data_IF_081173571710
#
_entry.id   IF_081173571710
#
_cell.length_a   1.000
_cell.length_b   1.000
_cell.length_c   1.000
_cell.angle_alpha   90.00
_cell.angle_beta   90.00
_cell.angle_gamma   90.00
#
_symmetry.space_group_name_H-M   'P 1'
#
loop_
_entity.id
_entity.type
_entity.pdbx_description
1 polymer ?
#
# COMPACT_ATOMS: atom_id res chain seq x y z
N UNK A 1 19.03 12.44 -3.39
CA UNK A 1 20.03 10.97 -2.75
C UNK A 1 19.90 10.85 -1.10
N UNK A 2 20.98 12.50 -0.25
CA UNK A 2 21.50 11.94 0.73
C UNK A 2 19.58 11.89 1.92
N UNK A 3 18.46 12.29 1.32
CA UNK A 3 17.73 12.17 2.52
C UNK A 3 17.01 10.60 2.60
N UNK A 4 16.62 10.05 1.51
CA UNK A 4 16.65 8.02 0.90
C UNK A 4 17.52 7.62 2.52
N UNK A 5 18.64 7.89 2.03
CA UNK A 5 19.19 6.88 3.08
C UNK A 5 19.08 6.93 4.57
N UNK A 6 18.78 8.51 4.76
CA UNK A 6 18.77 8.93 6.12
C UNK A 6 17.22 8.51 6.87
N UNK A 7 16.17 8.55 5.88
CA UNK A 7 15.19 8.34 6.01
C UNK A 7 14.64 6.63 6.20
N UNK A 8 16.12 6.30 5.96
CA UNK A 8 16.01 4.14 5.85
C UNK A 8 16.40 4.20 6.99
N UNK A 9 17.50 4.88 7.45
CA UNK A 9 18.11 4.13 8.85
C UNK A 9 17.13 4.71 9.77
N UNK A 10 16.45 5.89 9.82
CA UNK A 10 15.73 6.14 10.95
C UNK A 10 14.11 5.63 10.68
N UNK A 11 13.97 5.06 10.02
CA UNK A 11 12.55 3.78 9.89
C UNK A 11 13.19 2.24 9.68
N UNK A 12 14.42 2.16 9.79
CA UNK A 12 15.09 0.70 10.41
C UNK A 12 15.31 0.33 12.12
N UNK A 13 15.75 2.32 12.44
CA UNK A 13 16.29 1.82 14.26
C UNK A 13 14.82 2.12 15.15
N UNK A 14 13.56 3.00 14.21
CA UNK A 14 12.42 2.98 14.52
C UNK A 14 11.71 1.36 14.89
N UNK A 15 11.83 0.75 13.36
CA UNK A 15 11.27 -0.36 13.63
C UNK A 15 12.35 -1.59 14.31
N UNK A 16 13.13 -1.56 14.33
CA UNK A 16 14.23 -2.07 15.78
C UNK A 16 13.59 -1.81 17.04
N UNK A 17 13.29 -0.60 17.59
CA UNK A 17 12.77 -0.22 18.72
C UNK A 17 11.33 -0.88 18.97
N UNK A 18 10.68 -1.12 18.19
CA UNK A 18 9.18 -1.53 18.19
C UNK A 18 9.08 -2.93 18.54
N UNK A 19 10.07 -3.88 17.35
CA UNK A 19 10.18 -4.86 17.82
C UNK A 19 10.93 -5.70 19.27
N UNK A 20 11.64 -4.96 19.53
CA UNK A 20 12.39 -5.13 20.60
C UNK A 20 11.87 -5.01 22.00
N UNK A 21 11.11 -3.46 22.03
CA UNK A 21 9.92 -3.38 23.40
C UNK A 21 8.47 -4.31 22.77
N UNK A 22 8.24 -4.97 21.69
CA UNK A 22 6.69 -5.18 21.52
C UNK A 22 5.90 -4.61 21.24
N UNK A 23 5.96 -3.62 21.01
CA UNK A 23 5.19 -2.62 20.76
C UNK A 23 4.33 -2.97 19.04
N UNK A 24 3.11 -4.10 19.50
CA UNK A 24 2.71 -4.51 18.07
C UNK A 24 1.14 -4.46 18.15
N UNK A 25 0.58 -4.29 17.09
CA UNK A 25 -1.07 -4.65 17.16
C UNK A 25 -1.69 -6.08 17.36
N UNK A 26 -2.79 -6.33 17.67
CA UNK A 26 -3.41 -7.61 17.53
C UNK A 26 -2.75 -8.72 16.75
N UNK A 27 -2.80 -10.31 16.63
CA UNK A 27 -3.03 -10.81 16.06
C UNK A 27 -3.95 -11.18 14.87
N UNK A 28 -3.37 -11.91 13.63
CA UNK A 28 -4.65 -11.97 12.37
C UNK A 28 -5.89 -12.86 13.85
N UNK A 29 -5.47 -13.50 14.23
CA UNK A 29 -6.71 -14.61 15.42
C UNK A 29 -7.77 -13.60 16.00
N UNK A 30 -7.17 -12.26 16.20
CA UNK A 30 -8.08 -11.56 17.29
C UNK A 30 -8.41 -9.91 16.74
N UNK A 31 -7.42 -10.04 15.84
CA UNK A 31 -7.60 -8.67 15.44
C UNK A 31 -8.81 -8.53 14.12
N UNK A 32 -8.38 -7.26 12.96
CA UNK A 32 -9.26 -7.00 12.27
C UNK A 32 -8.57 -6.64 11.21
N UNK A 33 -8.60 -7.69 9.98
CA UNK A 33 -8.42 -7.23 8.33
C UNK A 33 -8.88 -5.48 7.77
N UNK A 34 -8.07 -4.85 7.68
CA UNK A 34 -8.45 -3.68 7.01
C UNK A 34 -8.14 -3.90 5.43
N UNK A 35 -9.21 -3.51 4.84
CA UNK A 35 -9.08 -3.59 3.23
C UNK A 35 -9.65 -2.40 2.86
N UNK A 36 -8.06 -1.57 2.05
CA UNK A 36 -8.61 0.04 1.88
C UNK A 36 -8.55 0.33 0.02
N UNK A 37 -9.25 0.45 -0.54
CA UNK A 37 -9.38 0.69 -1.52
C UNK A 37 -9.54 2.00 -1.76
N UNK A 38 -8.06 2.85 -2.21
CA UNK A 38 -8.04 4.24 -2.79
C UNK A 38 -7.76 4.68 -4.07
N UNK A 39 -8.36 5.21 -4.89
CA UNK A 39 -8.36 6.29 -6.03
C UNK A 39 -8.14 7.39 -5.87
N UNK A 40 -7.12 7.84 -6.41
CA UNK A 40 -6.24 9.38 -6.58
C UNK A 40 -6.52 9.84 -8.31
N UNK A 41 -6.72 8.69 -9.19
CA UNK A 41 -6.02 9.00 -10.28
C UNK A 41 -7.26 10.18 -11.02
N UNK A 42 -6.29 11.20 -11.02
CA UNK A 42 -6.44 12.26 -12.31
C UNK A 42 -7.98 13.20 -11.77
N UNK A 43 -8.90 13.01 -10.50
CA UNK A 43 -10.12 13.93 -10.64
C UNK A 43 -9.96 15.10 -10.69
N UNK A 44 -8.54 15.55 -9.59
CA UNK A 44 -8.77 17.33 -9.14
C UNK A 44 -7.54 17.77 -9.52
N UNK A 45 -7.06 17.60 -10.81
CA UNK A 45 -6.29 18.44 -11.61
C UNK A 45 -6.65 18.62 -12.92
N UNK A 46 -7.37 19.73 -13.36
CA UNK A 46 -7.08 20.23 -15.04
C UNK A 46 -6.04 20.05 -14.72
N UNK A 47 -4.84 19.32 -14.40
CA UNK A 47 -3.41 19.65 -14.91
C UNK A 47 -3.22 20.22 -16.67
N UNK A 48 -2.63 21.30 -16.45
CA UNK A 48 -2.62 22.01 -17.93
C UNK A 48 -1.53 21.10 -19.12
N UNK A 49 -2.13 20.12 -19.59
CA UNK A 49 -1.10 19.22 -19.68
C UNK A 49 -0.74 19.30 -21.08
N UNK A 50 -1.33 20.71 -21.85
CA UNK A 50 -1.85 21.15 -23.10
C UNK A 50 -2.45 20.00 -24.11
N UNK A 51 -2.94 19.33 -23.15
CA UNK A 51 -4.17 17.69 -23.97
C UNK A 51 -5.15 18.54 -23.79
N UNK A 52 -5.30 18.36 -25.63
CA UNK A 52 -7.26 18.95 -25.84
C UNK A 52 -8.49 18.11 -24.79
N UNK A 53 -9.14 19.05 -24.62
CA UNK A 53 -10.53 18.43 -23.71
C UNK A 53 -11.06 17.28 -24.01
N UNK A 54 -11.06 16.49 -25.47
CA UNK A 54 -11.53 15.45 -25.79
C UNK A 54 -10.45 14.45 -24.67
N UNK A 55 -9.26 14.19 -24.84
CA UNK A 55 -8.26 13.47 -24.20
C UNK A 55 -8.42 13.31 -22.61
N UNK A 56 -9.16 14.79 -22.20
CA UNK A 56 -9.28 14.66 -20.30
C UNK A 56 -10.56 13.95 -20.35
N UNK A 57 -11.88 14.02 -21.36
CA UNK A 57 -12.64 13.25 -20.75
C UNK A 57 -12.70 11.99 -21.01
N UNK A 58 -11.71 11.18 -21.66
CA UNK A 58 -11.29 9.94 -21.82
C UNK A 58 -10.64 9.41 -20.55
N UNK A 59 -9.52 10.00 -19.81
CA UNK A 59 -8.71 10.18 -19.59
C UNK A 59 -9.89 9.91 -17.74
N UNK A 60 -10.65 10.26 -17.64
CA UNK A 60 -11.95 10.59 -16.40
C UNK A 60 -12.75 9.45 -16.91
N UNK A 61 -13.34 9.18 -18.13
CA UNK A 61 -13.98 7.80 -17.92
C UNK A 61 -13.40 6.36 -17.74
N UNK A 62 -11.76 6.34 -17.89
CA UNK A 62 -11.20 5.31 -17.50
C UNK A 62 -10.83 5.60 -15.51
N UNK A 63 -10.62 6.43 -15.01
CA UNK A 63 -10.66 6.70 -13.61
C UNK A 63 -11.88 6.61 -12.91
N UNK A 64 -12.86 6.77 -13.44
CA UNK A 64 -13.75 6.58 -12.65
C UNK A 64 -14.61 5.05 -12.93
N UNK A 65 -13.90 4.50 -13.97
CA UNK A 65 -13.86 2.74 -14.12
C UNK A 65 -13.44 1.71 -13.05
N UNK A 66 -11.63 2.66 -13.39
CA UNK A 66 -10.85 2.47 -11.99
C UNK A 66 -10.96 2.08 -10.23
N UNK A 67 -11.77 3.26 -10.49
CA UNK A 67 -12.53 3.18 -8.99
C UNK A 67 -13.53 2.50 -8.46
N UNK A 68 -14.44 1.93 -9.38
CA UNK A 68 -15.44 1.47 -9.33
C UNK A 68 -14.88 -0.09 -9.12
N UNK A 69 -13.93 -0.50 -10.00
CA UNK A 69 -13.27 -2.27 -10.19
C UNK A 69 -12.57 -2.17 -8.76
N UNK A 70 -11.80 -1.26 -7.77
CA UNK A 70 -10.76 -1.70 -6.45
C UNK A 70 -12.56 -1.31 -5.62
N UNK A 71 -13.15 -0.95 -5.72
CA UNK A 71 -13.93 -0.61 -4.65
C UNK A 71 -15.11 -2.49 -4.75
N UNK A 72 -15.11 -2.49 -5.98
CA UNK A 72 -15.82 -4.04 -6.18
C UNK A 72 -14.43 -5.33 -5.34
N UNK A 73 -13.62 -5.24 -6.33
CA UNK A 73 -12.59 -5.61 -5.61
C UNK A 73 -12.48 -5.89 -4.24
N UNK A 74 -12.21 -5.01 -3.09
CA UNK A 74 -12.45 -4.31 -1.36
C UNK A 74 -13.47 -5.31 -1.14
N UNK A 75 -14.45 -5.48 -1.54
CA UNK A 75 -16.04 -5.35 -0.86
C UNK A 75 -16.16 -7.03 -1.09
N UNK A 76 -15.74 -7.69 -2.27
CA UNK A 76 -15.60 -9.32 -2.80
C UNK A 76 -14.44 -9.81 -1.75
N UNK A 77 -13.28 -9.41 -1.14
CA UNK A 77 -12.32 -9.74 -0.77
C UNK A 77 -12.36 -10.03 0.46
N UNK A 78 -13.56 -8.35 0.83
CA UNK A 78 -13.95 -8.68 2.57
C UNK A 78 -14.98 -9.57 2.19
N UNK A 79 -15.76 -10.20 1.43
CA UNK A 79 -16.99 -10.81 1.75
C UNK A 79 -16.27 -12.14 1.65
N UNK A 80 -15.36 -12.50 1.13
CA UNK A 80 -14.47 -13.83 1.22
C UNK A 80 -13.95 -14.51 2.43
N UNK A 81 -12.80 -13.40 3.14
CA UNK A 81 -12.53 -13.32 4.32
C UNK A 81 -13.68 -13.13 5.65
N UNK A 82 -14.85 -12.59 5.26
CA UNK A 82 -15.93 -13.13 6.00
C UNK A 82 -16.16 -14.54 5.78
N UNK A 83 -16.41 -15.20 5.05
CA UNK A 83 -17.21 -16.03 4.93
C UNK A 83 -16.09 -17.43 5.97
N UNK A 84 -14.91 -16.90 5.70
CA UNK A 84 -13.71 -17.92 6.05
C UNK A 84 -13.71 -17.64 8.20
N UNK A 85 -14.39 -16.63 8.49
CA UNK A 85 -14.71 -16.05 10.33
C UNK A 85 -13.55 -15.09 10.03
N UNK A 86 -12.81 -14.06 9.45
CA UNK A 86 -11.76 -13.50 9.38
C UNK A 86 -13.07 -12.44 9.80
N UNK A 87 -12.44 -11.56 10.58
CA UNK A 87 -13.04 -10.41 10.39
C UNK A 87 -12.78 -8.95 9.60
N UNK A 88 -13.28 -8.52 9.19
CA UNK A 88 -13.34 -7.93 8.11
C UNK A 88 -13.34 -5.86 8.33
N UNK A 89 -12.59 -4.73 8.05
CA UNK A 89 -12.97 -3.80 7.91
C UNK A 89 -13.14 -3.18 6.29
N UNK A 90 -14.20 -2.79 5.70
CA UNK A 90 -13.91 -2.48 4.14
C UNK A 90 -13.84 -1.23 4.00
N UNK A 91 -12.78 -0.30 3.83
CA UNK A 91 -12.92 1.16 3.73
C UNK A 91 -12.65 1.81 1.86
N UNK A 92 -13.87 2.37 1.29
CA UNK A 92 -13.83 2.54 -0.28
C UNK A 92 -13.72 3.64 -0.26
N UNK A 93 -13.07 4.67 -1.56
CA UNK A 93 -12.56 5.57 -2.00
C UNK A 93 -12.11 6.36 -0.85
N UNK A 94 -10.85 5.50 -0.44
CA UNK A 94 -10.42 5.78 1.12
C UNK A 94 -9.45 7.56 0.49
N UNK A 95 -9.29 8.36 1.72
CA UNK A 95 -8.96 9.26 1.71
C UNK A 95 -7.29 8.92 2.56
N UNK A 96 -6.41 9.84 2.60
CA UNK A 96 -5.16 9.63 3.48
C UNK A 96 -5.75 9.66 4.91
N UNK A 97 -6.42 10.27 5.62
CA UNK A 97 -7.18 10.61 6.86
C UNK A 97 -6.92 8.79 6.87
N UNK A 98 -8.28 8.25 6.07
CA UNK A 98 -8.71 6.77 6.55
C UNK A 98 -7.65 5.54 6.70
N UNK A 99 -6.28 5.69 5.41
CA UNK A 99 -5.43 5.31 5.32
C UNK A 99 -4.66 5.57 6.87
N UNK A 100 -4.30 6.58 7.55
CA UNK A 100 -3.66 7.52 8.57
C UNK A 100 -4.55 6.54 9.68
N UNK A 101 -5.51 6.27 9.98
CA UNK A 101 -6.40 5.97 10.56
C UNK A 101 -6.20 4.49 11.23
N UNK A 102 -5.94 3.67 9.91
CA UNK A 102 -5.78 2.07 9.28
C UNK A 102 -4.27 1.45 10.24
N UNK A 103 -3.38 2.73 9.75
CA UNK A 103 -2.25 2.74 10.04
C UNK A 103 -1.67 2.37 11.80
N UNK A 104 -2.43 3.49 12.82
CA UNK A 104 -2.35 3.69 13.94
C UNK A 104 -3.12 2.87 14.43
N UNK A 105 -4.00 2.30 14.26
CA UNK A 105 -5.18 1.82 14.95
C UNK A 105 -4.59 0.31 15.53
N UNK A 106 -3.94 -0.01 16.60
CA UNK A 106 -3.89 -1.33 17.04
C UNK A 106 -4.69 -2.61 17.18
N UNK A 107 -5.90 -2.60 17.04
CA UNK A 107 -6.52 -3.28 16.78
C UNK A 107 -6.56 -4.33 14.91
N UNK A 108 -6.50 -3.44 13.84
CA UNK A 108 -5.93 -3.39 12.55
C UNK A 108 -4.64 -4.21 13.01
N UNK A 109 -4.91 -5.53 12.25
CA UNK A 109 -4.10 -6.88 12.19
C UNK A 109 -3.17 -6.49 10.93
N UNK A 110 -4.21 -6.80 9.98
CA UNK A 110 -4.09 -7.13 8.79
C UNK A 110 -4.35 -5.76 8.01
N UNK A 111 -3.41 -5.79 6.67
CA UNK A 111 -3.88 -4.52 5.82
C UNK A 111 -3.90 -4.44 4.50
N UNK A 112 -4.95 -4.67 3.53
CA UNK A 112 -4.72 -4.89 2.36
C UNK A 112 -5.43 -3.59 1.02
N UNK A 113 -4.28 -2.77 0.36
CA UNK A 113 -4.63 -1.83 0.11
C UNK A 113 -4.46 -2.17 -1.48
N UNK A 114 -5.50 -1.35 -1.99
CA UNK A 114 -6.01 -1.94 -3.66
C UNK A 114 -6.29 -0.48 -4.14
N UNK A 115 -5.14 -0.23 -4.70
CA UNK A 115 -4.91 1.18 -6.33
C UNK A 115 -3.99 1.44 -7.13
N UNK A 116 -3.98 2.90 -7.71
CA UNK A 116 -3.37 3.02 -7.80
C UNK A 116 -1.47 3.18 -7.66
N UNK A 117 -0.67 3.07 -7.83
CA UNK A 117 0.92 3.34 -7.34
C UNK A 117 2.13 2.24 -7.49
N UNK A 118 3.24 2.27 -6.95
CA UNK A 118 4.19 1.35 -7.10
C UNK A 118 3.82 0.62 -6.22
N UNK A 119 5.38 -0.07 -5.64
CA UNK A 119 6.06 -0.84 -4.63
C UNK A 119 6.48 -0.01 -3.60
N UNK A 120 6.44 0.78 -3.62
CA UNK A 120 6.94 2.30 -2.60
C UNK A 120 5.75 2.73 -2.00
N UNK A 121 4.46 2.68 -2.44
CA UNK A 121 3.12 3.64 -1.93
C UNK A 121 2.08 3.61 -3.01
N UNK A 122 1.10 4.42 -2.79
CA UNK A 122 -0.05 5.05 -3.30
C UNK A 122 -0.44 5.99 -3.45
N UNK A 123 -1.16 6.14 -4.30
CA UNK A 123 -1.27 6.97 -4.88
C UNK A 123 -3.39 7.67 -3.97
N UNK A 124 -3.32 8.48 -3.43
CA UNK A 124 -4.31 8.71 -2.60
C UNK A 124 -4.82 10.22 -2.51
N UNK A 125 -6.33 10.37 -2.29
CA UNK A 125 -6.62 11.69 -2.12
C UNK A 125 -6.40 12.21 -0.61
N UNK A 126 -5.84 13.64 -0.72
CA UNK A 126 -5.47 14.32 0.61
C UNK A 126 -6.11 15.72 0.64
N UNK A 127 -6.07 16.18 1.46
CA UNK A 127 -6.67 17.55 2.09
C UNK A 127 -6.39 18.51 0.97
N UNK A 128 -5.25 18.68 -0.06
CA UNK A 128 -4.84 19.53 -1.00
C UNK A 128 -4.78 19.05 -2.69
N UNK A 129 -5.62 17.97 -2.76
CA UNK A 129 -5.52 17.23 -3.46
C UNK A 129 -4.80 15.51 -3.86
N UNK A 130 -4.59 15.20 -4.78
CA UNK A 130 -3.43 14.06 -4.84
C UNK A 130 -2.23 14.14 -4.09
N UNK A 131 -2.15 12.72 -3.07
CA UNK A 131 -0.77 12.78 -2.80
C UNK A 131 -0.63 11.30 -3.07
N UNK A 132 1.00 11.12 -2.88
CA UNK A 132 1.62 9.62 -3.32
C UNK A 132 1.75 9.56 -1.73
N UNK A 133 1.77 8.55 -0.94
CA UNK A 133 1.45 8.30 0.32
C UNK A 133 2.81 7.25 -0.01
N UNK A 134 3.70 7.01 0.71
CA UNK A 134 4.90 6.30 0.71
C UNK A 134 5.01 5.44 1.75
N UNK A 135 6.24 4.63 1.77
CA UNK A 135 6.33 3.62 2.51
C UNK A 135 7.23 4.97 4.02
N UNK A 136 7.94 5.49 3.77
CA UNK A 136 8.60 6.30 4.21
C UNK A 136 7.20 7.07 5.69
N UNK A 137 6.32 7.95 4.53
CA UNK A 137 5.55 8.39 5.74
C UNK A 137 4.14 7.28 6.62
N UNK A 138 4.35 6.27 5.50
CA UNK A 138 3.70 5.27 6.56
C UNK A 138 4.45 4.60 7.66
N UNK A 139 5.86 4.27 7.47
CA UNK A 139 6.61 4.30 9.23
C UNK A 139 6.82 5.22 10.13
N UNK A 140 6.38 6.71 9.62
CA UNK A 140 6.76 7.59 10.62
C UNK A 140 5.63 7.70 11.00
N UNK A 141 4.57 7.72 10.53
CA UNK A 141 3.22 8.02 11.63
C UNK A 141 2.68 6.39 12.19
N UNK A 142 3.53 5.40 11.84
CA UNK A 142 3.15 3.98 12.79
C UNK A 142 3.55 4.50 14.02
N UNK A 143 2.83 4.17 15.07
CA UNK A 143 3.28 3.62 16.35
C UNK A 143 3.17 2.58 17.19
N UNK A 144 3.03 1.27 16.53
CA UNK A 144 3.40 0.47 16.20
C UNK A 144 3.46 -0.70 14.92
N UNK A 145 4.06 -1.86 15.43
CA UNK A 145 4.10 -2.75 14.09
C UNK A 145 2.80 -3.90 13.94
N UNK A 146 2.19 -3.76 12.86
CA UNK A 146 1.64 -4.99 12.80
C UNK A 146 1.81 -6.65 12.70
N UNK A 147 0.99 -7.39 13.41
CA UNK A 147 1.35 -8.81 13.52
C UNK A 147 0.85 -9.62 11.91
N UNK A 148 0.22 -9.43 11.50
CA UNK A 148 -0.83 -9.90 9.99
C UNK A 148 -0.06 -9.64 9.20
N UNK A 149 -0.63 -9.77 7.87
CA UNK A 149 -0.06 -9.42 6.73
C UNK A 149 -0.41 -7.64 6.13
N UNK A 150 0.26 -7.20 5.48
CA UNK A 150 0.48 -6.17 4.46
C UNK A 150 0.46 -6.47 3.08
N UNK A 151 -0.60 -6.23 2.62
CA UNK A 151 -0.76 -7.01 1.05
C UNK A 151 -1.11 -5.46 0.27
N UNK A 152 -0.11 -5.28 -0.82
CA UNK A 152 -0.35 -4.27 -1.76
C UNK A 152 -0.40 -4.81 -3.05
N UNK A 153 -2.23 -4.27 -3.70
CA UNK A 153 -2.68 -4.77 -4.90
C UNK A 153 -2.16 -3.61 -5.31
N UNK A 154 -1.15 -3.19 -5.94
CA UNK A 154 -1.41 -2.07 -6.43
C UNK A 154 -0.92 -2.23 -8.28
N UNK A 155 -1.57 -1.25 -8.70
CA UNK A 155 -1.21 -1.01 -10.39
C UNK A 155 -0.24 0.14 -10.86
N UNK A 156 0.86 0.23 -11.59
CA UNK A 156 1.37 1.16 -11.97
C UNK A 156 3.06 1.38 -11.39
N UNK A 157 3.68 2.39 -11.61
CA UNK A 157 5.06 2.39 -11.99
C UNK A 157 5.91 2.75 -10.92
N UNK A 158 7.11 2.37 -11.25
CA UNK A 158 7.78 2.82 -9.96
C UNK A 158 8.03 4.34 -10.15
N UNK A 159 7.33 5.06 -9.08
CA UNK A 159 7.93 6.59 -9.13
C UNK A 159 9.12 6.92 -8.04
N UNK A 160 9.72 5.85 -8.05
CA UNK A 160 10.94 6.60 -6.62
C UNK A 160 12.27 5.49 -6.62
N UNK A 161 13.74 6.66 -6.47
CA UNK A 161 14.72 5.96 -6.47
C UNK A 161 15.12 4.55 -5.49
N UNK A 162 14.28 4.39 -4.86
CA UNK A 162 14.65 3.33 -3.91
C UNK A 162 13.37 2.80 -3.59
N UNK A 163 13.17 1.13 -3.91
CA UNK A 163 12.45 0.64 -4.18
C UNK A 163 12.22 -0.44 -2.85
N UNK A 164 11.88 0.35 -1.40
CA UNK A 164 11.22 -0.18 -0.48
C UNK A 164 9.96 -0.34 -0.53
N UNK A 165 9.43 -1.62 0.21
CA UNK A 165 7.69 -1.83 -0.19
C UNK A 165 7.10 -1.02 0.70
N UNK A 166 6.58 -0.53 0.41
CA UNK A 166 5.03 -0.17 1.22
C UNK A 166 5.01 -0.52 2.58
N UNK A 167 4.85 -1.39 2.66
CA UNK A 167 4.85 -2.86 4.37
C UNK A 167 5.99 -2.44 4.46
N UNK A 168 6.98 -2.66 4.41
CA UNK A 168 8.34 -2.77 5.09
C UNK A 168 8.60 -2.91 6.75
N UNK A 169 8.22 -1.22 6.45
CA UNK A 169 8.46 -0.93 8.22
C UNK A 169 6.72 -0.56 8.99
N UNK A 170 5.83 -1.00 8.44
CA UNK A 170 4.73 -1.29 9.34
C UNK A 170 4.46 -3.25 9.77
N UNK A 171 5.21 -4.12 9.14
CA UNK A 171 4.87 -5.29 10.48
C UNK A 171 6.48 -5.82 11.07
N UNK A 172 5.57 -6.84 11.92
CA UNK A 172 6.92 -6.57 12.92
C UNK A 172 7.54 -8.00 12.47
N UNK A 173 7.69 -8.95 11.26
CA UNK A 173 7.63 -9.62 10.38
C UNK A 173 8.02 -9.63 8.86
N UNK A 174 9.22 -9.05 8.31
CA UNK A 174 8.89 -8.57 6.81
C UNK A 174 8.31 -9.50 6.14
N UNK A 175 8.32 -11.11 6.41
CA UNK A 175 7.62 -11.57 5.45
C UNK A 175 6.10 -11.74 5.33
N UNK A 176 6.17 -11.01 6.14
CA UNK A 176 4.20 -10.42 5.99
C UNK A 176 3.95 -9.63 5.45
N UNK A 177 4.79 -9.19 4.23
CA UNK A 177 4.66 -7.82 3.42
C UNK A 177 4.69 -8.98 2.03
N UNK A 178 3.17 -8.88 1.28
CA UNK A 178 2.76 -9.16 0.03
C UNK A 178 3.40 -8.14 -0.86
N UNK A 179 3.38 -8.38 -2.39
CA UNK A 179 3.25 -7.05 -3.44
C UNK A 179 3.42 -8.12 -4.32
N UNK A 180 3.19 -7.88 -5.50
CA UNK A 180 3.48 -8.00 -7.24
C UNK A 180 4.47 -7.25 -7.62
N UNK A 181 5.92 -7.85 -7.74
CA UNK A 181 6.89 -6.95 -8.08
C UNK A 181 7.53 -7.80 -8.48
N UNK A 182 8.36 -6.54 -10.05
CA UNK A 182 8.70 -7.20 -11.41
C UNK A 182 7.93 -7.31 -12.08
N UNK A 183 6.48 -7.49 -12.54
CA UNK A 183 5.41 -7.64 -13.33
C UNK A 183 4.21 -6.74 -13.42
N UNK A 184 3.41 -6.27 -14.02
CA UNK A 184 2.50 -5.58 -14.32
C UNK A 184 1.49 -6.29 -13.13
N UNK A 185 0.82 -5.37 -12.64
CA UNK A 185 -0.25 -6.07 -11.63
C UNK A 185 -1.72 -5.58 -12.53
N UNK A 186 -2.73 -6.79 -12.73
CA UNK A 186 -4.39 -5.87 -13.19
C UNK A 186 -4.96 -6.88 -13.52
N UNK A 187 -5.47 -7.47 -11.75
CA UNK A 187 -6.20 -8.37 -11.80
C UNK A 187 -7.51 -8.11 -12.42
N UNK A 188 -8.18 -8.79 -13.52
CA UNK A 188 -9.42 -8.36 -13.58
C UNK A 188 -10.88 -9.16 -12.75
N UNK A 189 -10.52 -10.01 -11.81
CA UNK A 189 -11.18 -10.24 -10.23
C UNK A 189 -10.45 -11.05 -9.18
N UNK A 190 -10.87 -11.31 -8.81
CA UNK A 190 -10.02 -12.30 -7.47
C UNK A 190 -9.31 -13.56 -7.83
N UNK A 191 -10.57 -14.22 -8.74
CA UNK A 191 -9.78 -15.32 -9.25
C UNK A 191 -9.01 -15.30 -10.58
N UNK A 192 -8.75 -14.70 -10.80
CA UNK A 192 -8.28 -13.83 -12.09
C UNK A 192 -6.09 -14.64 -11.87
N UNK A 193 -5.75 -15.99 -12.53
CA UNK A 193 -4.23 -15.79 -12.24
C UNK A 193 -3.38 -15.23 -11.65
N UNK A 194 -3.40 -13.60 -12.20
CA UNK A 194 -2.30 -12.98 -11.64
C UNK A 194 -2.59 -12.41 -10.27
N UNK A 195 -3.35 -13.12 -9.70
CA UNK A 195 -3.06 -13.20 -8.29
C UNK A 195 -2.44 -14.15 -7.81
N UNK A 196 -2.05 -15.02 -8.39
CA UNK A 196 -1.03 -15.78 -8.15
C UNK A 196 0.57 -15.06 -7.75
N UNK A 197 0.78 -14.24 -8.15
CA UNK A 197 2.08 -13.41 -8.40
C UNK A 197 2.07 -12.36 -7.41
N UNK A 198 0.94 -12.53 -6.70
CA UNK A 198 0.62 -12.01 -4.82
C UNK A 198 1.69 -12.60 -4.54
N UNK A 199 3.25 -12.39 -3.72
CA UNK A 199 3.62 -12.86 -2.75
C UNK A 199 4.69 -12.38 -1.80
N UNK A 200 5.50 -13.20 -0.98
CA UNK A 200 6.30 -12.04 0.03
C UNK A 200 7.35 -11.16 -0.97
N UNK A 201 7.68 -10.03 -0.30
CA UNK A 201 8.64 -9.27 -0.97
C UNK A 201 10.19 -9.28 -0.57
N UNK A 202 10.14 -10.03 0.56
CA UNK A 202 11.01 -10.48 1.15
C UNK A 202 11.09 -11.95 2.05
N UNK A 203 12.26 -12.51 1.76
CA UNK A 203 12.36 -14.15 2.02
C UNK A 203 12.98 -13.94 3.97
N UNK A 204 13.20 -12.75 4.23
CA UNK A 204 13.96 -12.31 5.68
C UNK A 204 13.20 -11.74 6.53
N UNK A 205 12.84 -12.00 7.53
CA UNK A 205 12.15 -11.41 8.83
C UNK A 205 13.03 -9.85 8.89
N UNK A 206 13.47 -9.79 8.66
CA UNK A 206 14.37 -8.61 9.21
C UNK A 206 14.79 -7.47 7.97
N UNK A 207 14.71 -6.29 8.23
CA UNK A 207 15.16 -5.22 6.71
C UNK A 207 16.25 -5.57 6.02
N UNK A 208 16.09 -5.22 4.91
CA UNK A 208 17.74 -5.94 3.74
C UNK A 208 18.93 -4.33 4.57
N UNK A 209 19.94 -4.05 4.13
CA UNK A 209 20.53 -2.90 4.03
C UNK A 209 20.30 -2.14 2.57
N UNK A 210 20.56 -0.84 3.27
CA UNK A 210 19.83 0.11 2.20
C UNK A 210 21.05 -0.17 1.52
N UNK A 211 22.63 -0.63 1.32
CA UNK A 211 22.98 -0.97 0.00
C UNK A 211 22.19 -2.20 -1.14
N UNK A 212 21.30 -3.05 -0.47
CA UNK A 212 21.42 -4.51 -1.19
C UNK A 212 19.72 -4.16 -1.68
N UNK A 213 19.73 -2.56 -1.46
CA UNK A 213 17.85 -2.34 -2.01
C UNK A 213 17.96 -1.64 -3.83
N UNK A 214 17.16 -2.08 -4.20
CA UNK A 214 17.16 -2.03 -5.41
C UNK A 214 17.11 -0.20 -6.38
N UNK A 215 17.52 -0.10 -6.83
CA UNK A 215 17.83 1.50 -6.96
C UNK A 215 16.87 1.89 -8.60
N UNK A 216 16.29 3.26 -8.85
CA UNK A 216 15.96 3.33 -9.92
C UNK A 216 17.49 3.66 -10.93
N UNK A 217 17.30 2.93 -11.75
CA UNK A 217 18.48 3.06 -13.02
C UNK A 217 18.42 4.71 -13.16
N UNK A 218 19.92 5.07 -13.09
CA UNK A 218 19.78 6.57 -13.99
C UNK A 218 19.13 6.75 -15.10
N UNK A 219 18.32 7.37 -15.01
CA UNK A 219 18.36 7.86 -16.31
C UNK A 219 19.10 8.86 -17.35
#
# INVERSE_FOLDING_TARGET
MANDRAQYRNAVEKWSDFNERGVFSKTTSNGTTAIISADSAFREHGVNTGISDVTLNVAKSQDEQSQEVFNKEAKALGKLLGHVGIKTEVITDARVADLVEAIMDPTISDLTIIGHGGIAGIYIRGKLGTTFFDWYKASSISNHLKRGRVTQRFCGVLNRNLNVAFGTFLVNNLQNVDATFGELFMPASLDDPVNQNLRPVYNSPTPPRYTDLPRKPAD
#
